data_IF_602178952499
#
_entry.id   IF_602178952499
#
_cell.length_a   1.000
_cell.length_b   1.000
_cell.length_c   1.000
_cell.angle_alpha   90.00
_cell.angle_beta   90.00
_cell.angle_gamma   90.00
#
_symmetry.space_group_name_H-M   'P 1'
#
loop_
_entity.id
_entity.type
_entity.pdbx_description
1 polymer ?
#
# COMPACT_ATOMS: atom_id res chain seq x y z
N UNK A 1 -47.54 19.43 20.62
CA UNK A 1 -46.91 18.05 20.50
C UNK A 1 -45.52 18.00 19.98
N UNK A 2 -44.32 18.27 20.92
CA UNK A 2 -42.72 18.11 20.28
C UNK A 2 -42.87 16.53 19.86
N UNK A 3 -42.69 15.71 18.73
CA UNK A 3 -42.22 14.70 18.78
C UNK A 3 -40.95 14.47 19.10
N UNK A 4 -40.39 13.26 20.16
CA UNK A 4 -39.32 13.59 20.95
C UNK A 4 -38.00 12.77 19.63
N UNK A 5 -37.43 13.37 19.18
CA UNK A 5 -36.37 12.74 18.67
C UNK A 5 -34.94 11.70 19.01
N UNK A 6 -35.33 11.31 20.79
CA UNK A 6 -34.00 10.75 21.39
C UNK A 6 -34.64 9.23 20.85
N UNK A 7 -33.51 8.69 20.39
CA UNK A 7 -33.60 6.98 20.60
C UNK A 7 -33.48 6.33 18.94
N UNK A 8 -34.13 7.29 17.99
CA UNK A 8 -33.11 6.19 16.49
C UNK A 8 -32.07 5.63 17.14
N UNK A 9 -31.90 4.41 16.91
CA UNK A 9 -30.32 4.10 17.30
C UNK A 9 -29.84 3.85 15.92
N UNK A 10 -29.01 4.98 16.16
CA UNK A 10 -28.11 5.42 15.01
C UNK A 10 -27.56 4.40 14.79
N UNK A 11 -27.40 3.47 13.90
CA UNK A 11 -26.33 2.18 13.39
C UNK A 11 -25.43 2.58 12.65
N UNK A 12 -24.35 3.10 13.84
CA UNK A 12 -23.36 4.15 12.75
C UNK A 12 -23.46 3.60 11.16
N UNK A 13 -23.70 4.45 10.69
CA UNK A 13 -23.63 4.58 9.36
C UNK A 13 -22.51 4.31 8.31
N UNK A 14 -21.37 4.91 9.47
CA UNK A 14 -20.43 5.55 8.74
C UNK A 14 -19.17 4.47 9.23
N UNK A 15 -18.93 3.27 8.23
CA UNK A 15 -18.09 2.48 9.13
C UNK A 15 -16.62 3.44 9.58
N UNK A 16 -16.34 3.22 10.96
CA UNK A 16 -15.32 3.74 11.43
C UNK A 16 -14.39 2.87 11.42
N UNK A 17 -14.04 1.59 10.96
CA UNK A 17 -12.75 1.14 10.35
C UNK A 17 -12.69 0.47 8.65
N UNK A 18 -11.21 1.33 8.30
CA UNK A 18 -11.12 0.70 6.95
C UNK A 18 -11.44 0.02 7.08
N UNK A 19 -12.09 -0.78 5.83
CA UNK A 19 -12.07 -2.33 5.32
C UNK A 19 -10.97 -2.31 4.18
N UNK A 20 -10.39 -3.36 4.97
CA UNK A 20 -8.92 -3.66 3.78
C UNK A 20 -9.75 -4.69 2.57
N UNK A 21 -9.41 -4.13 1.57
CA UNK A 21 -9.88 -5.45 0.26
C UNK A 21 -9.22 -6.77 0.14
N UNK A 22 -9.49 -7.58 -0.04
CA UNK A 22 -8.98 -8.95 0.03
C UNK A 22 -7.73 -8.99 -0.92
N UNK A 23 -7.92 -8.50 -1.92
CA UNK A 23 -6.86 -8.23 -3.29
C UNK A 23 -5.65 -7.14 -2.51
N UNK A 24 -5.99 -5.81 -1.52
CA UNK A 24 -4.51 -5.35 -1.16
C UNK A 24 -4.43 -6.08 -0.18
N UNK A 25 -4.96 -7.08 0.95
CA UNK A 25 -4.43 -8.22 1.70
C UNK A 25 -3.64 -9.13 1.11
N UNK A 26 -4.15 -9.46 0.13
CA UNK A 26 -3.17 -10.72 -0.70
C UNK A 26 -1.76 -10.04 -1.18
N UNK A 27 -2.39 -8.96 -1.74
CA UNK A 27 -0.89 -7.65 -2.31
C UNK A 27 0.18 -7.38 -0.71
N UNK A 28 -0.48 -7.06 0.24
CA UNK A 28 0.51 -6.82 1.20
C UNK A 28 0.89 -8.09 1.72
N UNK A 29 0.16 -9.33 2.19
CA UNK A 29 0.98 -10.74 2.15
C UNK A 29 2.49 -10.82 1.84
N UNK A 30 1.94 -10.56 0.13
CA UNK A 30 3.49 -11.36 -0.66
C UNK A 30 4.19 -10.29 -0.73
N UNK A 31 4.09 -8.74 -0.33
CA UNK A 31 5.06 -7.96 -0.95
C UNK A 31 5.73 -8.13 0.71
N UNK A 32 4.69 -8.15 2.09
CA UNK A 32 5.68 -8.46 3.22
C UNK A 32 6.71 -9.57 3.96
N UNK A 33 6.65 -10.80 2.73
CA UNK A 33 7.02 -11.72 2.71
C UNK A 33 8.39 -11.72 1.67
N UNK A 34 8.09 -10.62 0.81
CA UNK A 34 9.12 -10.46 -0.10
C UNK A 34 10.10 -9.28 0.36
N UNK A 35 10.02 -8.58 0.67
CA UNK A 35 10.93 -7.41 1.43
C UNK A 35 11.63 -7.55 2.22
N UNK A 36 12.84 -7.43 2.03
CA UNK A 36 13.77 -7.37 2.52
C UNK A 36 13.59 -6.27 4.05
N UNK A 37 13.65 -6.79 5.15
CA UNK A 37 13.46 -5.65 6.55
C UNK A 37 14.85 -5.47 7.05
N UNK A 38 15.79 -5.32 6.53
CA UNK A 38 16.97 -4.19 6.88
C UNK A 38 16.39 -2.73 6.20
N UNK A 39 15.88 -3.23 4.77
CA UNK A 39 15.97 -1.69 3.78
C UNK A 39 14.84 -0.76 4.70
N UNK A 40 13.72 -1.21 5.60
CA UNK A 40 13.09 -0.72 6.16
C UNK A 40 13.27 0.04 7.36
N UNK A 41 13.52 1.65 7.38
CA UNK A 41 14.35 2.59 7.95
C UNK A 41 13.28 3.38 8.27
N UNK A 42 13.25 3.27 10.09
CA UNK A 42 12.66 3.90 10.76
C UNK A 42 12.95 5.38 11.09
N UNK A 43 11.89 5.95 10.89
CA UNK A 43 12.03 7.90 10.52
C UNK A 43 11.63 8.60 11.52
N UNK A 44 10.45 8.96 12.35
CA UNK A 44 10.28 9.19 13.22
C UNK A 44 8.36 9.10 13.26
N UNK A 45 8.04 8.85 14.89
CA UNK A 45 6.45 8.65 15.40
C UNK A 45 6.62 7.30 14.70
N UNK A 46 5.60 6.81 14.32
CA UNK A 46 4.71 5.71 13.45
C UNK A 46 5.38 6.45 11.85
N UNK A 47 6.47 6.69 11.26
CA UNK A 47 6.65 6.53 9.90
C UNK A 47 8.17 6.15 9.81
N UNK A 48 7.94 5.10 8.33
CA UNK A 48 8.93 4.44 8.01
C UNK A 48 8.93 4.23 6.78
N UNK A 49 10.26 4.35 6.31
CA UNK A 49 10.88 4.93 4.75
C UNK A 49 11.25 3.14 4.63
N UNK A 50 10.44 3.19 3.19
CA UNK A 50 10.60 1.78 2.58
C UNK A 50 10.67 1.67 0.69
N UNK A 51 11.37 0.94 0.17
CA UNK A 51 11.91 0.98 -0.86
C UNK A 51 10.96 0.60 -1.92
N UNK A 52 10.95 1.62 -3.18
CA UNK A 52 9.74 0.78 -3.92
C UNK A 52 10.68 -0.08 -4.99
N UNK A 53 9.89 -0.62 -5.53
CA UNK A 53 10.30 -1.98 -6.44
C UNK A 53 11.54 -1.25 -7.33
N UNK A 54 11.58 -0.31 -8.03
CA UNK A 54 12.47 0.48 -8.64
C UNK A 54 13.38 1.55 -7.75
N UNK A 55 13.86 1.23 -7.00
CA UNK A 55 14.68 2.23 -6.12
C UNK A 55 15.80 2.11 -6.78
N UNK A 56 16.55 3.44 -7.25
CA UNK A 56 18.01 2.79 -7.51
C UNK A 56 18.64 2.83 -6.09
N UNK A 57 18.03 4.19 -5.15
CA UNK A 57 19.07 4.60 -4.00
C UNK A 57 18.31 3.75 -2.94
N UNK A 58 19.55 3.73 -1.50
CA UNK A 58 18.85 2.90 -0.35
C UNK A 58 18.48 4.48 0.33
N UNK A 59 17.53 3.65 1.14
CA UNK A 59 16.57 4.10 1.88
C UNK A 59 17.02 5.31 3.16
N UNK A 60 18.51 5.08 3.34
CA UNK A 60 19.71 6.29 3.80
C UNK A 60 19.69 7.42 3.57
N UNK A 61 19.86 6.93 2.01
CA UNK A 61 20.50 8.60 1.18
C UNK A 61 18.99 8.65 0.72
N UNK A 62 17.99 8.06 0.46
CA UNK A 62 17.01 8.79 0.21
C UNK A 62 16.11 9.43 1.57
N UNK A 63 16.38 9.37 2.89
CA UNK A 63 16.19 10.23 4.09
C UNK A 63 17.30 11.53 4.32
N UNK A 64 18.43 11.14 3.33
CA UNK A 64 19.62 12.10 3.95
C UNK A 64 18.83 13.36 2.60
N UNK A 65 18.90 13.14 1.77
CA UNK A 65 18.46 13.85 0.22
C UNK A 65 16.78 14.33 0.59
N UNK A 66 15.87 13.45 1.38
CA UNK A 66 14.46 14.38 2.02
C UNK A 66 14.84 15.08 2.84
N UNK A 67 15.77 15.07 3.80
CA UNK A 67 16.05 16.22 4.81
C UNK A 67 16.92 17.72 4.32
N UNK A 68 17.70 17.44 3.03
CA UNK A 68 18.25 18.23 2.46
C UNK A 68 17.94 19.70 1.41
N UNK A 69 16.32 18.97 1.17
CA UNK A 69 15.58 19.69 0.11
C UNK A 69 16.14 19.92 -1.00
N UNK A 70 17.16 19.56 -1.48
CA UNK A 70 18.04 19.96 -2.56
C UNK A 70 18.12 18.60 -3.51
N UNK A 71 17.24 18.99 -4.81
CA UNK A 71 17.79 18.31 -5.83
C UNK A 71 18.40 19.31 -7.01
N UNK A 72 19.41 18.44 -7.96
CA UNK A 72 19.79 19.39 -8.55
C UNK A 72 18.63 19.60 -9.94
N UNK A 73 17.53 18.81 -10.41
CA UNK A 73 17.06 19.35 -11.44
C UNK A 73 15.39 18.56 -10.99
N UNK A 74 14.27 18.74 -11.43
CA UNK A 74 13.83 18.32 -11.69
C UNK A 74 13.34 17.15 -12.00
N UNK A 75 13.81 16.32 -12.57
CA UNK A 75 13.47 14.67 -13.26
C UNK A 75 14.77 14.23 -11.95
N UNK A 76 15.66 14.83 -11.16
CA UNK A 76 16.41 14.12 -9.82
C UNK A 76 15.10 14.26 -8.58
N UNK A 77 14.52 14.65 -8.79
CA UNK A 77 13.40 15.44 -7.82
C UNK A 77 12.15 13.92 -8.20
N UNK A 78 12.02 13.71 -9.40
CA UNK A 78 10.92 12.43 -9.95
C UNK A 78 11.86 11.01 -9.23
N UNK A 79 12.96 11.07 -10.05
CA UNK A 79 13.73 9.74 -9.59
C UNK A 79 13.78 9.36 -7.99
N UNK A 80 14.00 10.22 -7.29
CA UNK A 80 14.06 10.55 -5.91
C UNK A 80 12.57 10.02 -5.31
N UNK A 81 11.46 11.22 -5.48
CA UNK A 81 9.95 10.85 -5.24
C UNK A 81 9.73 9.40 -5.17
N UNK A 82 10.15 8.91 -6.10
CA UNK A 82 9.58 7.28 -6.49
C UNK A 82 10.41 6.15 -6.29
N UNK A 83 11.46 6.74 -5.76
CA UNK A 83 12.91 5.27 -5.67
C UNK A 83 12.05 4.60 -4.01
N UNK A 84 11.68 5.71 -2.96
CA UNK A 84 11.39 5.52 -1.67
C UNK A 84 9.61 5.77 -1.46
N UNK A 85 8.94 4.97 -0.43
CA UNK A 85 8.06 5.56 0.05
C UNK A 85 8.01 6.05 1.66
N UNK A 86 6.93 7.02 2.15
CA UNK A 86 7.11 6.95 4.01
C UNK A 86 5.46 6.23 4.20
N UNK A 87 5.78 5.51 4.78
CA UNK A 87 4.33 4.32 5.54
C UNK A 87 4.53 4.60 6.89
N UNK A 88 2.77 4.77 7.20
CA UNK A 88 2.62 4.75 8.78
C UNK A 88 2.06 2.94 8.29
N UNK A 89 2.03 2.86 9.31
CA UNK A 89 1.30 1.03 9.40
C UNK A 89 -0.27 1.25 9.29
N UNK A 90 -1.10 0.58 8.54
CA UNK A 90 -2.16 0.36 8.83
C UNK A 90 -3.62 2.09 8.35
N UNK A 91 -2.20 3.06 8.57
CA UNK A 91 -2.89 4.48 8.18
C UNK A 91 -2.61 4.84 7.01
N UNK A 92 -1.14 5.05 6.42
CA UNK A 92 -0.92 5.92 5.32
C UNK A 92 0.60 5.75 4.67
N UNK A 93 -0.13 6.06 3.28
CA UNK A 93 1.30 5.56 2.52
C UNK A 93 1.42 6.61 1.42
N UNK A 94 2.74 7.25 1.46
CA UNK A 94 3.00 8.17 0.05
C UNK A 94 3.00 7.52 -1.78
N UNK A 95 2.74 6.05 -1.31
CA UNK A 95 2.94 5.77 -2.59
C UNK A 95 1.56 6.68 -3.99
N UNK A 96 1.86 6.20 -4.61
CA UNK A 96 0.70 6.69 -5.50
C UNK A 96 -0.87 5.97 -5.70
N UNK A 97 -0.40 4.59 -5.23
CA UNK A 97 -2.13 4.03 -4.51
C UNK A 97 -2.62 4.52 -3.59
N UNK A 98 -1.48 4.75 -2.39
CA UNK A 98 -1.93 5.07 -0.80
C UNK A 98 -2.26 6.41 -0.66
N UNK A 99 -2.06 7.50 -1.83
CA UNK A 99 -2.18 8.80 -1.76
C UNK A 99 -3.66 8.80 -2.78
N UNK A 100 -4.08 7.84 -3.27
CA UNK A 100 -5.40 7.97 -4.02
C UNK A 100 -6.32 7.06 -2.81
N UNK A 101 -6.29 6.20 -2.31
CA UNK A 101 -6.95 5.32 -2.10
C UNK A 101 -7.08 5.14 -0.50
N UNK A 102 -6.27 5.91 0.35
CA UNK A 102 -5.98 5.73 1.57
C UNK A 102 -5.44 4.87 2.19
N UNK A 103 -5.52 3.69 1.48
CA UNK A 103 -5.14 1.80 1.92
C UNK A 103 -4.38 1.40 0.07
N UNK A 104 -3.24 0.79 0.68
CA UNK A 104 -2.12 0.15 -0.05
C UNK A 104 -1.55 -1.20 0.69
N UNK A 105 -0.94 -1.79 -0.09
CA UNK A 105 -0.23 -2.65 0.32
C UNK A 105 1.04 -2.49 0.60
N UNK A 106 1.05 -1.47 1.00
CA UNK A 106 2.58 -1.20 1.70
C UNK A 106 2.01 -0.55 3.27
N UNK A 107 1.23 -0.28 3.76
CA UNK A 107 0.81 0.73 5.19
C UNK A 107 0.16 -1.23 5.40
N UNK A 108 -0.48 -1.68 4.94
CA UNK A 108 -1.59 -3.34 5.19
C UNK A 108 -0.13 -3.95 6.04
N UNK A 109 0.89 -4.26 4.37
CA UNK A 109 2.32 -4.82 4.41
C UNK A 109 2.45 -4.82 5.90
N UNK A 110 3.26 -3.25 5.72
CA UNK A 110 3.87 -3.04 7.26
C UNK A 110 3.54 -3.32 8.99
N UNK A 111 1.66 -3.50 8.50
CA UNK A 111 1.43 -3.72 9.24
C UNK A 111 1.36 -5.21 9.78
N UNK A 112 1.66 -6.19 8.63
CA UNK A 112 1.35 -7.52 8.57
C UNK A 112 3.59 -7.98 9.49
N UNK A 113 4.01 -7.15 8.68
CA UNK A 113 5.59 -7.32 9.13
C UNK A 113 5.54 -6.64 11.22
N UNK A 114 5.17 -5.80 11.28
CA UNK A 114 5.04 -5.60 13.17
C UNK A 114 3.96 -5.95 13.63
N UNK A 115 3.44 -7.48 13.22
CA UNK A 115 2.27 -8.10 13.52
C UNK A 115 1.15 -7.18 14.19
N UNK A 116 1.05 -6.08 13.77
CA UNK A 116 0.17 -4.99 14.16
C UNK A 116 -1.43 -5.75 13.10
N UNK A 117 -0.86 -6.37 12.59
CA UNK A 117 -2.31 -7.08 11.21
C UNK A 117 -2.14 -8.85 11.50
N UNK A 118 -3.15 -8.99 11.28
CA UNK A 118 -3.18 -10.22 11.56
C UNK A 118 -4.29 -10.92 10.37
N UNK A 119 -2.92 -11.71 8.94
CA UNK A 119 -3.75 -12.00 7.85
C UNK A 119 -4.58 -13.17 7.48
N UNK A 120 -5.66 -12.97 7.17
CA UNK A 120 -7.13 -14.11 7.12
C UNK A 120 -6.01 -15.70 6.43
N UNK A 121 -7.03 -16.69 6.85
CA UNK A 121 -6.24 -17.95 6.68
C UNK A 121 -6.52 -18.07 4.91
N UNK A 122 -7.65 -17.33 4.53
CA UNK A 122 -7.94 -17.68 2.73
C UNK A 122 -6.42 -17.04 2.21
N UNK A 123 -6.26 -15.71 2.49
CA UNK A 123 -5.18 -15.19 2.09
C UNK A 123 -3.77 -16.13 2.25
N UNK A 124 -3.18 -16.74 3.47
CA UNK A 124 -2.33 -17.41 3.69
C UNK A 124 -1.81 -18.37 2.96
N UNK A 125 -3.28 -19.02 2.50
CA UNK A 125 -3.14 -20.28 1.64
C UNK A 125 -3.03 -20.33 0.55
N UNK A 126 -2.96 -19.07 0.23
CA UNK A 126 -2.90 -18.69 -1.38
C UNK A 126 -1.26 -18.60 -1.62
N UNK A 127 -1.02 -19.95 -3.00
CA UNK A 127 0.27 -20.08 -3.45
C UNK A 127 1.05 -18.60 -3.95
N UNK A 128 2.15 -18.41 -2.95
CA UNK A 128 3.20 -17.60 -3.50
C UNK A 128 3.68 -18.05 -4.67
N UNK A 129 3.84 -17.13 -5.74
CA UNK A 129 4.93 -17.38 -7.22
C UNK A 129 4.64 -18.45 -7.71
N UNK A 130 3.03 -18.62 -7.88
CA UNK A 130 2.33 -19.17 -9.43
C UNK A 130 2.05 -18.42 -10.11
N UNK A 131 3.46 -18.65 -11.15
CA UNK A 131 3.66 -18.13 -12.59
C UNK A 131 1.75 -18.01 -13.14
N UNK A 132 1.39 -16.96 -13.34
CA UNK A 132 0.13 -16.99 -13.63
C UNK A 132 0.47 -18.06 -15.12
N UNK A 133 -0.67 -19.02 -15.23
CA UNK A 133 -0.38 -19.88 -16.55
C UNK A 133 -0.60 -19.17 -17.25
N UNK A 134 0.09 -19.36 -18.45
CA UNK A 134 0.32 -18.45 -19.88
C UNK A 134 -1.33 -18.31 -20.56
N UNK A 135 -2.43 -17.70 -20.01
CA UNK A 135 -3.19 -17.41 -21.13
C UNK A 135 -3.43 -17.34 -22.20
N UNK A 136 -3.81 -18.24 -23.15
CA UNK A 136 -4.28 -18.21 -24.03
C UNK A 136 -4.98 -17.01 -23.99
N UNK A 137 -4.70 -15.97 -25.14
CA UNK A 137 -5.52 -14.44 -25.60
C UNK A 137 -6.97 -15.35 -25.40
N UNK A 138 -7.79 -14.73 -25.00
CA UNK A 138 -9.12 -14.57 -25.58
C UNK A 138 -8.98 -14.34 -26.97
N UNK A 139 -9.56 -15.25 -27.75
CA UNK A 139 -10.25 -15.05 -28.89
C UNK A 139 -10.50 -13.48 -29.05
N UNK A 140 -9.87 -12.63 -30.11
CA UNK A 140 -10.50 -11.75 -30.18
C UNK A 140 -11.94 -11.09 -31.21
N UNK A 141 -12.49 -10.49 -30.46
CA UNK A 141 -14.37 -10.41 -30.89
C UNK A 141 -13.62 -9.48 -32.51
N UNK A 142 -14.22 -10.55 -33.79
CA UNK A 142 -13.68 -9.83 -34.93
C UNK A 142 -14.60 -8.49 -34.58
N UNK A 143 -13.90 -6.89 -35.12
CA UNK A 143 -14.30 -5.79 -35.09
C UNK A 143 -15.36 -5.69 -36.29
N UNK A 144 -16.66 -5.27 -35.65
CA UNK A 144 -17.93 -4.96 -36.76
C UNK A 144 -17.13 -3.93 -37.79
N UNK A 145 -17.06 -4.46 -38.74
CA UNK A 145 -16.53 -3.80 -39.93
C UNK A 145 -17.99 -3.05 -40.55
N UNK A 146 -18.05 -2.05 -39.90
CA UNK A 146 -19.21 -1.01 -40.58
C UNK A 146 -19.51 -0.29 -42.17
#
# INVERSE_FOLDING_TARGET
MLTDWSEASISSPFATATSISPDTELHAYKWSVSINRSDILHWFNTFYVVPSSTATITTSVWLDLYRSGQWASFDDFVAWQTSCWLVSPLTSCTCPIGLKQYTCKHSVGLGIVFSMYQVTDKTRREPLGKRKGKGRPKKVRTALLL
#
